data_IF_351169528287
#
_entry.id   IF_351169528287
#
_cell.length_a   1.000
_cell.length_b   1.000
_cell.length_c   1.000
_cell.angle_alpha   90.00
_cell.angle_beta   90.00
_cell.angle_gamma   90.00
#
_symmetry.space_group_name_H-M   'P 1'
#
loop_
_entity.id
_entity.type
_entity.pdbx_description
1 polymer ?
#
# COMPACT_ATOMS: atom_id res chain seq x y z
N UNK A 1 5.50 -7.89 -4.79
CA UNK A 1 4.35 -8.91 -4.80
C UNK A 1 3.58 -7.22 -5.68
N UNK A 2 3.71 -6.17 -4.54
CA UNK A 2 3.39 -4.97 -4.64
C UNK A 2 2.88 -4.62 -5.81
N UNK A 3 3.98 -4.28 -6.58
CA UNK A 3 4.28 -3.49 -7.96
C UNK A 3 2.74 -4.14 -8.73
N UNK A 4 3.09 -5.31 -8.98
CA UNK A 4 1.73 -6.14 -9.71
C UNK A 4 0.68 -5.90 -9.40
N UNK A 5 0.38 -5.88 -8.24
CA UNK A 5 -0.99 -4.55 -7.60
C UNK A 5 -1.67 -3.50 -8.12
N UNK A 6 -0.03 -3.18 -8.05
CA UNK A 6 0.02 -1.51 -8.49
C UNK A 6 -0.49 -1.08 -10.39
N UNK A 7 0.20 -2.18 -10.75
CA UNK A 7 0.19 -2.12 -11.91
C UNK A 7 -0.92 -2.45 -12.58
N UNK A 8 -2.33 -3.11 -11.88
CA UNK A 8 -3.57 -3.61 -12.11
C UNK A 8 -3.98 -2.88 -12.02
N UNK A 9 -3.90 -1.70 -11.37
CA UNK A 9 -4.92 -0.01 -11.01
C UNK A 9 -5.41 0.34 -12.05
N UNK A 10 -6.40 0.68 -12.72
CA UNK A 10 -6.88 1.32 -13.78
C UNK A 10 -6.97 3.26 -13.30
N UNK A 11 -6.15 3.63 -14.57
CA UNK A 11 -5.75 4.93 -14.24
C UNK A 11 -4.56 5.56 -13.55
N UNK A 12 -3.86 6.52 -14.59
CA UNK A 12 -2.07 6.47 -14.22
C UNK A 12 -1.73 7.40 -13.22
N UNK A 13 -2.98 8.25 -13.07
CA UNK A 13 -3.27 8.87 -11.41
C UNK A 13 -2.93 8.33 -10.29
N UNK A 14 -3.86 7.18 -10.32
CA UNK A 14 -3.75 6.37 -9.50
C UNK A 14 -2.96 5.10 -8.84
N UNK A 15 -2.40 5.19 -9.98
CA UNK A 15 -1.01 4.05 -10.15
C UNK A 15 0.31 5.27 -9.58
N UNK A 16 0.38 6.52 -9.98
CA UNK A 16 1.05 7.28 -9.49
C UNK A 16 1.16 7.46 -8.08
N UNK A 17 0.06 8.05 -7.49
CA UNK A 17 0.11 8.17 -6.11
C UNK A 17 -0.22 6.66 -5.19
N UNK A 18 -0.13 5.24 -5.64
CA UNK A 18 0.22 4.24 -4.59
C UNK A 18 1.87 3.80 -4.86
N UNK A 19 2.36 4.45 -5.79
CA UNK A 19 3.79 3.98 -6.15
C UNK A 19 4.67 5.25 -4.94
N UNK A 20 3.77 6.54 -5.32
CA UNK A 20 4.48 7.65 -4.12
C UNK A 20 4.01 7.06 -2.68
N UNK A 21 2.84 6.68 -2.25
CA UNK A 21 1.71 6.29 -1.23
C UNK A 21 3.71 4.65 -0.29
N UNK A 22 3.79 4.12 -1.46
CA UNK A 22 4.50 3.04 -1.12
C UNK A 22 5.66 3.55 -1.16
N UNK A 23 6.60 4.34 -1.46
CA UNK A 23 7.97 4.87 -1.72
C UNK A 23 8.38 5.47 -0.63
N UNK A 24 7.06 6.69 0.15
CA UNK A 24 7.30 7.32 0.80
C UNK A 24 6.88 6.65 2.51
N UNK A 25 5.98 5.79 2.60
CA UNK A 25 5.89 4.98 3.50
C UNK A 25 6.73 3.82 4.01
N UNK A 26 7.40 3.26 3.28
CA UNK A 26 7.65 2.24 3.14
C UNK A 26 8.69 1.69 4.15
N UNK A 27 9.80 2.91 4.59
CA UNK A 27 10.84 3.13 5.31
C UNK A 27 9.95 3.09 7.02
N UNK A 28 9.16 3.28 6.79
CA UNK A 28 8.65 3.70 8.13
C UNK A 28 7.60 2.48 8.48
N UNK A 29 6.93 1.99 7.32
CA UNK A 29 6.29 0.45 7.98
C UNK A 29 6.84 -0.83 7.85
N UNK A 30 8.15 -0.76 7.45
CA UNK A 30 8.88 -1.40 7.60
C UNK A 30 9.83 -1.29 9.36
N UNK A 31 10.65 -0.31 9.57
CA UNK A 31 10.43 -0.23 11.01
C UNK A 31 9.81 -0.66 11.81
N UNK A 32 8.41 -0.35 12.03
CA UNK A 32 7.25 -0.82 12.47
C UNK A 32 6.91 -2.21 12.52
N UNK A 33 6.94 -2.79 11.01
CA UNK A 33 6.76 -4.38 10.91
C UNK A 33 7.70 -4.93 12.39
N UNK A 34 9.23 -4.26 11.74
CA UNK A 34 10.57 -5.15 12.43
C UNK A 34 10.46 -5.59 13.70
N UNK A 35 10.17 -4.00 14.56
CA UNK A 35 10.03 -3.46 15.93
C UNK A 35 8.89 -4.20 16.64
N UNK A 36 7.75 -4.78 15.91
CA UNK A 36 6.47 -5.69 16.31
C UNK A 36 7.01 -6.84 16.18
N UNK A 37 7.80 -7.78 15.23
CA UNK A 37 7.45 -8.73 15.26
C UNK A 37 9.25 -9.54 15.13
N UNK A 38 9.66 -8.53 15.46
CA UNK A 38 11.47 -9.03 15.78
C UNK A 38 12.09 -9.64 14.75
N UNK A 39 11.57 -9.87 13.74
CA UNK A 39 11.82 -11.46 12.03
C UNK A 39 11.82 -10.45 11.49
N UNK A 40 13.05 -10.40 10.39
CA UNK A 40 13.76 -9.44 9.29
C UNK A 40 13.07 -10.68 7.96
N UNK A 41 13.45 -12.10 8.33
CA UNK A 41 13.05 -12.89 7.52
C UNK A 41 11.40 -12.94 6.71
N UNK A 42 10.39 -12.82 7.53
CA UNK A 42 9.03 -12.29 7.18
C UNK A 42 8.60 -11.02 7.45
N UNK A 43 9.07 -9.98 7.69
CA UNK A 43 9.03 -8.67 7.31
C UNK A 43 8.66 -7.93 6.15
N UNK A 44 8.97 -8.65 5.14
CA UNK A 44 8.63 -7.79 3.63
C UNK A 44 7.50 -8.36 3.23
N UNK A 45 7.17 -9.52 3.12
CA UNK A 45 5.83 -10.24 3.51
C UNK A 45 4.93 -9.30 3.80
N UNK A 46 4.86 -9.04 5.52
CA UNK A 46 3.99 -8.24 5.86
C UNK A 46 3.75 -6.86 5.66
N UNK A 47 4.85 -6.37 4.98
CA UNK A 47 4.67 -5.08 4.61
C UNK A 47 4.45 -5.47 3.34
N UNK A 48 3.97 -5.72 2.80
CA UNK A 48 3.67 -6.13 1.03
C UNK A 48 1.49 -6.31 1.32
N UNK A 49 1.89 -6.92 2.49
CA UNK A 49 0.34 -7.27 2.61
C UNK A 49 -0.52 -5.78 3.36
N UNK A 50 0.29 -5.10 4.38
CA UNK A 50 0.06 -4.13 5.03
C UNK A 50 -0.57 -3.09 3.66
N UNK A 51 0.51 -2.76 2.53
CA UNK A 51 0.05 -1.81 1.56
C UNK A 51 -0.92 -2.42 0.69
N UNK A 52 -1.18 -3.49 0.24
CA UNK A 52 -1.88 -4.21 -0.70
C UNK A 52 -3.76 -3.70 0.29
N UNK A 53 -3.39 -4.17 1.89
CA UNK A 53 -4.49 -3.36 2.25
C UNK A 53 -4.90 -2.41 2.23
N UNK A 54 -3.75 -1.68 2.59
CA UNK A 54 -4.32 0.09 2.51
C UNK A 54 -4.80 0.47 0.97
N UNK A 55 -4.10 -0.12 -0.29
CA UNK A 55 -4.55 0.19 -1.17
C UNK A 55 -5.82 0.12 -1.87
N UNK A 56 -6.23 -1.19 -1.30
CA UNK A 56 -7.65 -1.74 -1.08
C UNK A 56 -8.47 -0.84 -0.61
N UNK A 57 -8.78 -0.08 0.41
CA UNK A 57 -9.24 0.12 1.30
C UNK A 57 -9.28 1.86 1.06
N UNK A 58 -8.18 2.26 0.54
CA UNK A 58 -7.87 3.64 0.19
C UNK A 58 -8.71 3.73 -1.25
N UNK A 59 -8.62 2.94 -2.05
CA UNK A 59 -9.49 3.08 -4.07
C UNK A 59 -10.85 2.89 -3.00
N UNK A 60 -11.53 2.18 -2.03
CA UNK A 60 -12.50 1.68 -1.88
C UNK A 60 -13.40 3.45 -1.47
N UNK A 61 -12.86 3.59 0.00
CA UNK A 61 -12.94 5.08 0.69
C UNK A 61 -12.83 6.09 -0.63
N UNK A 62 -12.03 6.64 -1.82
CA UNK A 62 -12.04 7.71 -2.80
C UNK A 62 -13.07 7.40 -3.49
N UNK A 63 -13.38 6.53 -4.07
CA UNK A 63 -14.81 5.87 -4.16
C UNK A 63 -16.11 6.33 -4.03
N UNK A 64 -16.33 6.04 -2.77
CA UNK A 64 -17.21 6.15 -1.77
C UNK A 64 -17.26 8.00 -1.70
N UNK A 65 -16.33 8.16 -1.55
CA UNK A 65 -16.69 9.93 -1.31
C UNK A 65 -16.50 10.21 -2.63
N UNK A 66 -16.14 9.97 -3.72
CA UNK A 66 -16.70 10.87 -4.84
C UNK A 66 -17.99 10.37 -5.84
N UNK A 67 -18.54 9.26 -5.04
CA UNK A 67 -19.89 9.08 -5.94
C UNK A 67 -21.15 10.02 -4.78
N UNK A 68 -20.50 10.75 -4.11
CA UNK A 68 -21.51 12.01 -3.64
C UNK A 68 -21.98 13.48 -3.48
N UNK A 69 -21.02 13.76 -4.91
CA UNK A 69 -20.93 15.06 -5.35
C UNK A 69 -21.98 14.95 -7.07
#
# INVERSE_FOLDING_TARGET
MIMTVISALEGEDDKAFMVSLYQDYYGLVRKTVYNITHDADNAEDLINDIFIKLIEESVRKVKTLGSHK
#
